data_IF_232042587105
#
_entry.id   IF_232042587105
#
_cell.length_a   1.000
_cell.length_b   1.000
_cell.length_c   1.000
_cell.angle_alpha   90.00
_cell.angle_beta   90.00
_cell.angle_gamma   90.00
#
_symmetry.space_group_name_H-M   'P 1'
#
loop_
_entity.id
_entity.type
_entity.pdbx_description
1 polymer ?
#
# COMPACT_ATOMS: atom_id res chain seq x y z
N UNK A 1 3.22 25.50 -41.89
CA UNK A 1 2.30 25.24 -40.86
C UNK A 1 1.92 23.99 -40.73
N UNK A 2 1.81 22.87 -41.84
CA UNK A 2 1.70 21.47 -41.70
C UNK A 2 2.39 21.21 -40.64
N UNK A 3 3.83 20.79 -40.70
CA UNK A 3 4.74 20.16 -40.01
C UNK A 3 4.95 20.79 -38.54
N UNK A 4 4.95 21.69 -38.08
CA UNK A 4 4.32 22.23 -36.26
C UNK A 4 2.94 21.87 -36.22
N UNK A 5 1.77 21.02 -37.07
CA UNK A 5 0.25 20.36 -36.46
C UNK A 5 0.95 18.79 -36.85
N UNK A 6 1.64 18.53 -37.31
CA UNK A 6 2.24 16.94 -36.66
C UNK A 6 3.23 16.69 -35.89
N UNK A 7 4.07 17.82 -35.42
CA UNK A 7 4.85 17.65 -34.39
C UNK A 7 3.73 18.07 -33.39
N UNK A 8 3.12 18.68 -33.26
CA UNK A 8 2.10 19.15 -31.88
C UNK A 8 0.80 17.81 -31.85
N UNK A 9 0.51 17.07 -33.05
CA UNK A 9 -0.42 15.68 -33.06
C UNK A 9 0.58 14.34 -32.14
N UNK A 10 2.12 14.30 -32.56
CA UNK A 10 2.89 13.62 -32.14
C UNK A 10 3.00 13.63 -30.56
N UNK A 11 3.30 14.93 -30.04
CA UNK A 11 3.12 14.78 -28.70
C UNK A 11 1.94 15.34 -27.84
N UNK A 12 0.82 14.98 -28.02
CA UNK A 12 -0.52 14.63 -27.54
C UNK A 12 -0.96 13.04 -27.41
N UNK A 13 0.05 12.68 -28.42
CA UNK A 13 0.05 10.40 -28.71
C UNK A 13 0.83 10.14 -27.57
N UNK A 14 2.01 10.83 -26.95
CA UNK A 14 2.62 9.82 -26.29
C UNK A 14 3.02 9.96 -25.06
N UNK A 15 1.67 10.99 -24.41
CA UNK A 15 1.73 11.53 -22.88
C UNK A 15 0.59 10.65 -21.86
N UNK A 16 0.84 9.29 -22.43
CA UNK A 16 0.29 8.40 -21.48
C UNK A 16 1.00 7.51 -21.16
N UNK A 17 1.17 8.23 -19.72
CA UNK A 17 2.17 7.61 -18.85
C UNK A 17 1.02 6.83 -17.87
N UNK A 18 1.12 5.74 -18.08
CA UNK A 18 0.32 5.22 -16.76
C UNK A 18 0.70 5.13 -15.51
N UNK A 19 -0.01 5.95 -14.44
CA UNK A 19 0.27 6.02 -13.13
C UNK A 19 0.50 4.97 -12.49
N UNK A 20 1.69 4.62 -12.39
CA UNK A 20 1.71 3.01 -11.74
C UNK A 20 0.89 3.16 -10.59
N UNK A 21 -0.21 2.30 -10.29
CA UNK A 21 -0.98 2.57 -8.21
C UNK A 21 0.30 1.84 -7.75
N UNK A 22 0.91 2.98 -7.01
CA UNK A 22 1.52 2.58 -6.14
C UNK A 22 1.17 1.83 -4.63
N UNK A 23 1.15 0.72 -4.91
CA UNK A 23 1.08 -0.60 -4.13
C UNK A 23 1.43 0.09 -2.71
N UNK A 24 1.37 0.80 -1.78
CA UNK A 24 1.73 0.90 -0.93
C UNK A 24 1.82 -0.24 0.46
N UNK A 25 2.84 -0.57 0.95
CA UNK A 25 2.68 -1.32 2.22
C UNK A 25 2.37 -0.82 3.40
N UNK A 26 1.40 -1.03 4.18
CA UNK A 26 1.06 -0.86 5.80
C UNK A 26 1.52 -2.00 6.46
N UNK A 27 2.68 -1.48 7.21
CA UNK A 27 3.33 -2.69 8.49
C UNK A 27 2.42 -2.40 9.61
N UNK A 28 1.60 -3.66 10.24
CA UNK A 28 0.60 -3.53 11.36
C UNK A 28 1.69 -4.54 12.39
N UNK A 29 1.97 -3.56 13.64
CA UNK A 29 2.53 -4.36 14.57
C UNK A 29 1.29 -4.83 15.48
N UNK A 30 1.34 -5.53 16.02
CA UNK A 30 0.27 -6.27 16.54
C UNK A 30 0.25 -7.39 17.74
N UNK A 31 -0.51 -7.59 18.71
CA UNK A 31 -0.17 -8.97 19.91
C UNK A 31 -0.75 -10.01 18.83
N UNK A 32 0.31 -11.16 19.65
CA UNK A 32 -0.41 -12.61 19.06
C UNK A 32 -1.72 -13.28 19.54
N UNK A 33 -2.71 -12.48 20.37
CA UNK A 33 -3.83 -12.82 20.80
C UNK A 33 -4.60 -12.39 19.79
N UNK A 34 -4.59 -11.27 19.00
CA UNK A 34 -5.21 -11.29 17.68
C UNK A 34 -4.91 -11.47 16.17
N UNK A 35 -3.79 -12.42 16.12
CA UNK A 35 -3.28 -13.43 15.38
C UNK A 35 -4.20 -14.65 15.43
N UNK A 36 -4.08 -14.83 16.84
CA UNK A 36 -4.38 -16.60 17.27
C UNK A 36 -5.55 -16.14 17.21
N UNK A 37 -6.45 -15.58 17.27
CA UNK A 37 -8.27 -15.36 17.61
C UNK A 37 -8.47 -15.73 16.02
N UNK A 38 -7.71 -15.43 14.85
CA UNK A 38 -8.51 -15.42 13.19
C UNK A 38 -9.01 -14.16 13.16
N UNK A 39 -8.92 -13.08 14.09
CA UNK A 39 -9.76 -12.16 13.26
C UNK A 39 -8.83 -10.99 12.46
N UNK A 40 -7.61 -11.02 12.04
CA UNK A 40 -6.55 -10.24 10.87
C UNK A 40 -6.66 -11.18 9.60
N UNK A 41 -7.32 -12.23 9.80
CA UNK A 41 -7.60 -13.16 8.67
C UNK A 41 -9.00 -12.63 8.30
N UNK A 42 -10.12 -12.40 8.50
CA UNK A 42 -11.39 -11.22 8.32
C UNK A 42 -10.81 -9.94 7.66
N UNK A 43 -10.09 -9.42 8.63
CA UNK A 43 -9.98 -7.89 8.68
C UNK A 43 -9.05 -7.28 7.72
N UNK A 44 -7.64 -7.63 7.52
CA UNK A 44 -6.74 -7.63 6.33
C UNK A 44 -7.06 -7.58 5.28
N UNK A 45 -8.19 -8.94 4.60
CA UNK A 45 -8.52 -9.07 3.35
C UNK A 45 -9.81 -7.76 3.22
N UNK A 46 -10.16 -7.22 3.89
CA UNK A 46 -11.18 -6.15 3.78
C UNK A 46 -10.72 -5.08 3.73
N UNK A 47 -9.71 -4.77 4.55
CA UNK A 47 -8.53 -3.31 4.34
C UNK A 47 -8.22 -2.92 2.79
N UNK A 48 -7.30 -4.51 2.61
CA UNK A 48 -6.58 -4.20 1.44
C UNK A 48 -7.81 -4.43 0.17
N UNK A 49 -8.80 -4.53 -0.18
CA UNK A 49 -9.82 -4.81 -1.12
C UNK A 49 -10.72 -3.27 -1.24
N UNK A 50 -10.76 -2.56 0.05
CA UNK A 50 -11.39 -1.27 0.53
C UNK A 50 -9.98 -0.37 -0.12
N UNK A 51 -8.83 -0.33 0.31
CA UNK A 51 -8.28 0.44 -0.09
C UNK A 51 -6.72 0.58 -1.19
N UNK A 52 -6.79 -0.64 -1.64
CA UNK A 52 -5.67 -1.10 -2.38
C UNK A 52 -3.94 -1.11 -2.04
N UNK A 53 -4.00 -0.82 -0.46
CA UNK A 53 -2.71 -1.35 0.01
C UNK A 53 -2.50 -2.36 0.68
N UNK A 54 -1.65 -3.25 0.85
CA UNK A 54 -0.82 -4.18 1.35
C UNK A 54 -0.84 -4.06 2.21
N UNK A 55 -1.09 -5.01 3.30
CA UNK A 55 -0.75 -5.06 4.89
C UNK A 55 0.45 -6.52 5.25
N UNK A 56 1.05 -5.83 6.36
CA UNK A 56 2.38 -6.94 6.73
C UNK A 56 1.88 -6.94 7.99
N UNK A 57 1.60 -8.67 8.30
CA UNK A 57 1.62 -7.77 9.96
C UNK A 57 2.80 -8.85 10.78
N UNK A 58 3.17 -7.65 11.97
CA UNK A 58 3.84 -8.27 12.85
C UNK A 58 3.45 -8.46 14.37
N UNK A 59 3.31 -9.79 14.53
CA UNK A 59 2.35 -10.48 16.03
C UNK A 59 3.77 -10.75 16.30
N UNK A 60 3.71 -9.74 17.95
CA UNK A 60 4.62 -9.95 19.17
C UNK A 60 3.88 -9.90 20.50
N UNK A 61 4.47 -9.89 21.54
CA UNK A 61 3.46 -9.10 22.69
C UNK A 61 3.47 -8.06 22.82
N UNK A 62 2.77 -7.69 23.43
CA UNK A 62 2.15 -6.26 23.94
C UNK A 62 3.21 -5.26 23.70
N UNK A 63 3.67 -5.20 24.62
CA UNK A 63 5.42 -4.44 24.96
C UNK A 63 6.36 -4.41 23.86
N UNK A 64 6.79 -5.62 23.01
CA UNK A 64 7.18 -5.50 21.93
C UNK A 64 6.86 -4.81 20.64
N UNK A 65 5.33 -5.19 20.76
CA UNK A 65 4.67 -4.34 19.48
C UNK A 65 4.89 -2.58 19.94
N UNK A 66 4.14 -2.20 20.86
CA UNK A 66 4.63 -0.57 21.41
C UNK A 66 6.21 0.16 20.72
N UNK A 67 6.99 -1.27 21.59
CA UNK A 67 8.29 -0.62 21.45
C UNK A 67 8.83 -0.81 19.95
N UNK A 68 8.23 -1.42 18.96
CA UNK A 68 8.17 -1.49 17.40
C UNK A 68 7.89 -0.40 16.97
N UNK A 69 6.37 0.00 16.80
CA UNK A 69 6.08 1.59 16.95
C UNK A 69 6.72 2.53 17.39
N UNK A 70 6.65 2.70 18.35
CA UNK A 70 7.88 3.81 19.01
C UNK A 70 8.82 3.89 18.02
N UNK A 71 10.06 3.20 17.27
CA UNK A 71 11.10 3.15 16.69
C UNK A 71 10.69 3.40 15.51
N UNK A 72 8.94 3.59 14.76
CA UNK A 72 8.87 3.62 13.40
C UNK A 72 9.46 2.14 12.67
N UNK A 73 9.45 1.70 13.28
CA UNK A 73 9.83 -0.11 12.10
C UNK A 73 8.61 -0.69 11.79
N UNK A 74 7.26 -0.50 12.58
CA UNK A 74 5.77 -0.86 12.72
C UNK A 74 4.90 0.58 12.87
#
# INVERSE_FOLDING_TARGET
>A
MLLRLLLALGLLLGASVPAAARSSVVVLSTTTSTQDSGLLDVLVPMFERQTGLTVKTIAVGTGQALALAARGEA
#
